data_IF_231179643903
#
_entry.id   IF_231179643903
#
_cell.length_a   1.000
_cell.length_b   1.000
_cell.length_c   1.000
_cell.angle_alpha   90.00
_cell.angle_beta   90.00
_cell.angle_gamma   90.00
#
_symmetry.space_group_name_H-M   'P 1'
#
loop_
_entity.id
_entity.type
_entity.pdbx_description
1 polymer ?
#
# COMPACT_ATOMS: atom_id res chain seq x y z
N UNK A 1 -28.91 -4.92 8.17
CA UNK A 1 -27.63 -4.93 7.81
C UNK A 1 -26.87 -3.76 7.96
N UNK A 2 -25.38 -3.96 8.50
CA UNK A 2 -24.55 -2.98 8.41
C UNK A 2 -24.25 -2.43 6.76
N UNK A 3 -24.45 -0.69 6.78
CA UNK A 3 -24.19 -0.29 5.40
C UNK A 3 -22.77 0.16 5.75
N UNK A 4 -21.71 -0.02 4.58
CA UNK A 4 -20.77 0.64 4.21
C UNK A 4 -20.68 2.45 3.79
N UNK A 5 -19.95 3.48 3.76
CA UNK A 5 -20.28 4.99 3.33
C UNK A 5 -19.32 5.43 2.84
N UNK A 6 -19.21 5.74 1.79
CA UNK A 6 -18.43 6.79 1.17
C UNK A 6 -18.35 8.15 1.15
N UNK A 7 -17.48 9.11 1.22
CA UNK A 7 -17.11 10.40 1.40
C UNK A 7 -15.94 10.59 -0.05
N UNK A 8 -16.25 11.74 -0.30
CA UNK A 8 -15.16 12.50 -1.13
C UNK A 8 -14.21 13.65 -0.16
N UNK A 9 -12.56 13.61 -0.71
CA UNK A 9 -12.50 15.01 -0.10
C UNK A 9 -11.60 15.49 -1.40
N UNK A 10 -11.30 17.05 -1.06
CA UNK A 10 -10.73 18.37 -1.33
C UNK A 10 -9.70 18.68 -0.20
N UNK A 11 -8.60 18.99 -0.83
CA UNK A 11 -7.66 20.01 0.36
C UNK A 11 -8.44 19.44 1.70
N UNK A 12 -8.24 18.53 2.06
CA UNK A 12 -8.79 17.83 3.34
C UNK A 12 -10.25 18.28 3.73
N UNK A 13 -11.15 18.80 3.16
CA UNK A 13 -12.30 18.89 3.45
C UNK A 13 -13.39 17.99 2.86
N UNK A 14 -14.53 17.57 2.99
CA UNK A 14 -15.59 16.98 2.52
C UNK A 14 -15.90 17.70 1.57
N UNK A 15 -15.66 16.93 0.27
CA UNK A 15 -16.27 17.61 -0.78
C UNK A 15 -17.32 17.06 -1.47
N UNK A 16 -18.88 17.40 -2.33
CA UNK A 16 -19.99 16.83 -2.56
C UNK A 16 -19.46 15.88 -4.32
N UNK A 17 -20.58 14.84 -4.40
CA UNK A 17 -19.82 13.61 -5.45
C UNK A 17 -20.06 15.03 -6.54
N UNK A 18 -20.95 15.04 -6.42
CA UNK A 18 -22.13 16.14 -7.48
C UNK A 18 -21.72 18.07 -7.40
N UNK A 19 -21.80 18.26 -8.49
CA UNK A 19 -21.64 20.28 -8.25
C UNK A 19 -23.64 20.32 -7.60
N UNK A 20 -22.83 21.11 -6.48
CA UNK A 20 -24.52 21.76 -5.69
C UNK A 20 -24.83 20.57 -4.52
N UNK A 21 -24.02 19.56 -5.02
CA UNK A 21 -24.85 18.45 -3.63
C UNK A 21 -24.41 18.56 -2.09
N UNK A 22 -25.00 17.57 -1.48
CA UNK A 22 -24.81 17.31 -0.17
C UNK A 22 -23.30 16.71 -0.12
N UNK A 23 -22.04 17.46 1.27
CA UNK A 23 -20.95 16.86 1.58
C UNK A 23 -21.09 15.80 2.58
N UNK A 24 -22.12 15.51 3.13
CA UNK A 24 -22.64 14.59 4.27
C UNK A 24 -21.96 12.91 3.32
N UNK A 25 -21.44 11.95 4.01
CA UNK A 25 -20.97 10.75 3.56
C UNK A 25 -22.48 10.07 3.23
N UNK A 26 -22.44 9.36 1.82
CA UNK A 26 -23.22 8.68 1.11
C UNK A 26 -23.29 7.22 1.56
N UNK A 27 -24.56 6.45 2.39
CA UNK A 27 -24.47 4.66 2.06
C UNK A 27 -23.91 4.25 0.96
N UNK A 28 -23.17 3.72 0.60
CA UNK A 28 -23.30 2.87 -0.43
C UNK A 28 -23.01 0.92 0.03
N UNK A 29 -22.84 0.16 -1.25
CA UNK A 29 -22.66 -1.12 -0.91
C UNK A 29 -21.22 -1.17 -0.64
N UNK A 30 -20.60 -2.32 0.34
CA UNK A 30 -19.42 -2.79 0.30
C UNK A 30 -19.26 -3.74 1.32
N UNK A 31 -17.55 -4.82 1.81
CA UNK A 31 -17.68 -5.49 2.81
C UNK A 31 -17.00 -4.32 3.90
N UNK A 32 -16.85 -5.33 5.03
CA UNK A 32 -16.14 -4.80 6.52
C UNK A 32 -14.40 -4.47 5.89
N UNK A 33 -14.20 -3.48 5.48
CA UNK A 33 -12.90 -2.98 5.40
C UNK A 33 -12.81 -1.06 5.31
N UNK A 34 -12.08 -1.08 4.59
CA UNK A 34 -11.95 0.65 3.81
C UNK A 34 -10.96 0.36 2.73
N UNK A 35 -11.76 1.26 1.67
CA UNK A 35 -11.12 1.51 0.23
C UNK A 35 -10.84 3.25 0.23
N UNK A 36 -9.63 3.23 0.14
CA UNK A 36 -8.88 4.59 -0.39
C UNK A 36 -8.75 4.45 -1.91
N UNK A 37 -9.22 5.45 -2.16
CA UNK A 37 -9.36 6.04 -3.87
C UNK A 37 -8.75 7.18 -4.05
N UNK A 38 -7.25 7.49 -4.71
CA UNK A 38 -6.29 8.80 -4.81
C UNK A 38 -6.66 8.85 -6.23
N UNK A 39 -7.14 10.40 -6.78
CA UNK A 39 -7.31 10.47 -8.27
C UNK A 39 -6.46 12.01 -8.35
N UNK A 40 -6.42 12.30 -9.35
CA UNK A 40 -5.55 13.54 -9.84
C UNK A 40 -4.16 13.96 -8.99
N UNK A 41 -3.52 12.75 -8.60
CA UNK A 41 -2.41 13.31 -7.67
C UNK A 41 -1.24 14.43 -8.01
N UNK A 42 -1.74 15.62 -7.13
CA UNK A 42 -0.65 17.15 -7.26
C UNK A 42 -1.22 18.09 -8.04
N UNK A 43 -2.86 17.88 -8.75
CA UNK A 43 -3.71 18.25 -9.59
C UNK A 43 -3.07 19.66 -8.75
N UNK A 44 -3.48 20.36 -7.95
CA UNK A 44 -2.83 21.61 -7.22
C UNK A 44 -1.35 22.03 -7.09
N UNK A 45 -0.52 21.37 -7.42
CA UNK A 45 0.60 21.72 -7.36
C UNK A 45 2.05 21.37 -8.56
N UNK A 46 1.57 22.15 -9.60
CA UNK A 46 1.94 22.05 -11.00
C UNK A 46 3.50 21.34 -11.12
N UNK A 47 4.43 22.47 -10.28
CA UNK A 47 5.98 21.60 -9.99
C UNK A 47 5.93 20.29 -9.27
N UNK A 48 5.24 19.64 -8.62
CA UNK A 48 5.42 18.24 -8.63
C UNK A 48 4.62 17.59 -9.73
N UNK A 49 3.62 17.76 -10.14
CA UNK A 49 3.12 17.18 -10.80
C UNK A 49 3.96 17.09 -12.06
N UNK A 50 4.74 17.93 -12.48
CA UNK A 50 5.62 18.07 -13.37
C UNK A 50 7.13 16.97 -13.06
N UNK A 51 7.17 16.97 -11.68
CA UNK A 51 8.55 16.45 -10.97
C UNK A 51 8.16 14.81 -11.45
N UNK A 52 6.98 14.10 -11.30
CA UNK A 52 6.81 13.20 -11.47
C UNK A 52 7.38 12.37 -12.52
N UNK A 53 8.03 11.09 -12.53
CA UNK A 53 8.50 10.70 -13.48
C UNK A 53 7.94 10.23 -14.65
N UNK A 54 7.59 9.24 -15.77
CA UNK A 54 7.05 8.41 -16.39
C UNK A 54 6.16 7.28 -15.72
N UNK A 55 5.16 6.93 -16.24
CA UNK A 55 4.39 5.91 -15.00
C UNK A 55 4.79 4.95 -14.67
N UNK A 56 5.44 4.46 -15.54
CA UNK A 56 6.54 2.67 -15.28
C UNK A 56 7.23 3.00 -14.04
N UNK A 57 8.37 4.04 -13.94
CA UNK A 57 9.28 4.26 -13.05
C UNK A 57 8.32 3.84 -11.56
N UNK A 58 7.46 5.26 -11.70
CA UNK A 58 6.38 5.84 -10.84
C UNK A 58 5.64 4.48 -9.63
N UNK A 59 5.16 3.53 -10.97
CA UNK A 59 4.98 1.98 -10.62
C UNK A 59 5.43 1.23 -9.90
N UNK A 60 7.08 1.21 -10.65
CA UNK A 60 8.12 0.94 -10.54
C UNK A 60 8.26 0.82 -8.24
N UNK A 61 8.74 2.13 -8.48
CA UNK A 61 8.62 2.64 -6.95
C UNK A 61 7.44 2.40 -5.81
N UNK A 62 6.51 1.96 -6.35
CA UNK A 62 5.03 1.68 -5.92
C UNK A 62 5.49 0.18 -5.27
N UNK A 63 6.20 -0.53 -6.25
CA UNK A 63 5.85 -1.77 -6.12
C UNK A 63 6.80 -2.35 -5.16
N UNK A 64 8.47 -1.48 -5.22
CA UNK A 64 9.52 -1.51 -4.21
C UNK A 64 9.03 -1.32 -2.91
N UNK A 65 8.13 -0.23 -2.66
CA UNK A 65 7.44 0.04 -1.28
C UNK A 65 6.44 -1.13 -0.51
N UNK A 66 5.87 -1.70 -1.57
CA UNK A 66 4.77 -2.53 -1.30
C UNK A 66 5.48 -3.63 -0.90
N UNK A 67 6.59 -4.39 -1.46
CA UNK A 67 7.56 -5.79 -1.44
C UNK A 67 8.02 -5.68 -0.17
N UNK A 68 8.57 -3.95 0.28
CA UNK A 68 8.61 -3.75 1.73
C UNK A 68 8.16 -4.13 2.66
N UNK A 69 7.46 -3.76 2.71
CA UNK A 69 5.93 -3.61 3.68
C UNK A 69 5.23 -5.56 3.78
N UNK A 70 5.43 -5.49 2.44
CA UNK A 70 4.96 -7.18 2.29
C UNK A 70 6.02 -8.10 3.48
N UNK A 71 7.26 -7.89 2.88
CA UNK A 71 8.56 -8.59 3.77
C UNK A 71 8.12 -8.39 5.36
N UNK A 72 8.16 -6.72 5.63
CA UNK A 72 7.97 -6.95 7.14
C UNK A 72 6.77 -7.16 7.92
N UNK A 73 5.97 -7.30 7.42
CA UNK A 73 4.20 -7.99 7.67
C UNK A 73 4.30 -9.53 7.07
N UNK A 74 4.66 -10.53 7.30
CA UNK A 74 4.70 -11.55 6.02
C UNK A 74 3.64 -12.25 6.46
N UNK A 75 2.64 -11.66 7.79
CA UNK A 75 1.41 -12.21 7.87
C UNK A 75 0.36 -11.94 7.18
N UNK A 76 0.51 -11.04 6.43
CA UNK A 76 -0.35 -9.64 6.15
C UNK A 76 -0.51 -10.63 4.49
N UNK A 77 -1.48 -10.49 3.83
CA UNK A 77 -1.58 -10.75 2.32
C UNK A 77 -1.61 -10.05 1.58
N UNK A 78 -0.57 -9.22 0.87
CA UNK A 78 -0.18 -7.56 -0.09
C UNK A 78 -0.85 -8.68 -1.47
N UNK A 79 -1.32 -7.36 -2.23
CA UNK A 79 -1.20 -7.75 -3.83
C UNK A 79 -1.06 -6.61 -3.97
N UNK A 80 -0.66 -6.01 -5.60
CA UNK A 80 -0.28 -5.00 -6.24
C UNK A 80 -0.25 -5.45 -7.36
N UNK A 81 -0.95 -4.50 -8.70
CA UNK A 81 -1.53 -4.83 -9.81
C UNK A 81 -1.45 -3.15 -10.61
N UNK A 82 -1.11 -3.14 -11.93
CA UNK A 82 -1.26 -2.22 -12.59
C UNK A 82 -2.72 -2.08 -12.87
N UNK A 83 -3.47 -0.68 -13.37
CA UNK A 83 -4.50 -0.62 -13.36
C UNK A 83 -5.29 -1.87 -14.93
N UNK A 84 -5.93 -1.93 -15.02
CA UNK A 84 -6.86 -2.55 -15.85
C UNK A 84 -5.80 -4.88 -16.04
N UNK A 85 -4.74 -4.33 -15.66
CA UNK A 85 -4.16 -6.12 -15.83
C UNK A 85 -5.07 -7.01 -14.79
N UNK A 86 -4.65 -7.88 -15.18
CA UNK A 86 -5.15 -9.29 -14.31
C UNK A 86 -4.33 -9.76 -13.36
N UNK A 87 -3.67 -10.22 -14.40
CA UNK A 87 -1.92 -10.59 -12.58
C UNK A 87 -1.15 -9.17 -11.90
N UNK A 88 -1.29 -9.66 -11.06
CA UNK A 88 -0.15 -8.95 -9.84
C UNK A 88 1.07 -8.99 -9.76
N UNK A 89 1.72 -8.14 -10.13
CA UNK A 89 3.31 -7.89 -10.10
C UNK A 89 3.98 -8.12 -8.50
N UNK A 90 2.73 -8.18 -7.66
CA UNK A 90 3.40 -8.34 -6.19
C UNK A 90 2.04 -9.48 -5.81
N UNK A 91 2.43 -10.38 -5.36
CA UNK A 91 1.10 -11.12 -4.38
C UNK A 91 1.50 -12.61 -3.66
N UNK A 92 1.48 -11.53 -1.62
CA UNK A 92 1.92 -12.63 -1.14
C UNK A 92 0.68 -13.01 -0.27
N UNK A 93 0.50 -14.55 0.09
CA UNK A 93 -0.58 -14.88 0.68
C UNK A 93 -0.88 -14.62 1.81
N UNK A 94 0.29 -14.25 3.21
CA UNK A 94 0.35 -13.83 4.21
C UNK A 94 1.05 -15.37 4.68
N UNK A 95 2.08 -15.48 5.72
CA UNK A 95 2.82 -16.76 5.82
C UNK A 95 4.29 -16.35 6.65
N UNK A 96 5.08 -16.85 6.91
CA UNK A 96 6.64 -16.49 7.46
C UNK A 96 7.43 -15.81 6.35
N UNK A 97 8.04 -15.23 7.36
CA UNK A 97 8.74 -13.97 6.67
C UNK A 97 10.02 -15.04 5.26
N UNK A 98 10.05 -15.84 5.45
CA UNK A 98 10.83 -17.13 4.54
C UNK A 98 9.87 -17.35 3.15
N UNK A 99 8.76 -17.49 3.55
CA UNK A 99 7.88 -17.79 2.74
C UNK A 99 7.80 -16.85 1.84
N UNK A 100 7.59 -15.52 2.46
CA UNK A 100 6.84 -14.10 1.50
C UNK A 100 8.22 -13.60 0.90
N UNK A 101 9.78 -14.17 1.39
CA UNK A 101 10.78 -14.04 0.57
C UNK A 101 11.06 -14.96 -0.57
N UNK A 102 10.81 -15.84 -0.55
CA UNK A 102 10.66 -17.17 -1.59
C UNK A 102 9.65 -16.39 -2.52
N UNK A 103 8.39 -15.84 -1.91
CA UNK A 103 7.58 -15.35 -3.39
C UNK A 103 8.02 -14.09 -4.16
N UNK A 104 8.58 -13.67 -3.38
CA UNK A 104 9.24 -11.84 -3.91
C UNK A 104 10.36 -11.87 -4.46
N UNK A 105 11.32 -12.70 -4.19
CA UNK A 105 12.73 -12.87 -4.64
C UNK A 105 13.38 -14.27 -5.67
N UNK A 106 12.86 -15.45 -5.45
CA UNK A 106 12.36 -16.06 -5.97
C UNK A 106 13.49 -17.28 -5.05
N UNK A 107 13.36 -18.44 -5.62
CA UNK A 107 13.82 -19.42 -4.65
C UNK A 107 15.46 -19.41 -4.78
N UNK A 108 16.24 -19.29 -5.46
CA UNK A 108 17.41 -19.27 -5.70
C UNK A 108 18.02 -18.15 -4.61
N UNK A 109 17.60 -16.99 -4.44
CA UNK A 109 18.18 -15.90 -3.34
C UNK A 109 17.75 -16.56 -1.97
N UNK A 110 16.60 -17.37 -1.51
CA UNK A 110 15.94 -17.35 -0.48
C UNK A 110 16.82 -19.22 0.12
N UNK A 111 17.70 -19.80 -0.64
CA UNK A 111 18.69 -20.26 -0.51
C UNK A 111 19.82 -20.05 0.06
N UNK A 112 20.43 -18.33 0.08
CA UNK A 112 21.41 -18.11 0.43
C UNK A 112 21.08 -16.87 1.56
N UNK A 113 20.11 -16.78 2.03
CA UNK A 113 19.65 -16.01 3.28
C UNK A 113 20.55 -16.73 4.63
N UNK A 114 20.57 -15.86 5.43
CA UNK A 114 20.94 -16.65 6.69
C UNK A 114 20.03 -15.90 7.55
N UNK A 115 19.51 -16.42 8.82
CA UNK A 115 18.73 -16.39 9.99
C UNK A 115 19.49 -15.25 10.86
N UNK A 116 19.61 -14.09 11.33
CA UNK A 116 20.22 -13.68 12.64
C UNK A 116 19.24 -13.42 13.73
N UNK A 117 19.33 -13.98 14.68
CA UNK A 117 18.76 -13.84 15.76
C UNK A 117 19.84 -12.75 16.89
N UNK A 118 19.54 -11.99 17.76
CA UNK A 118 20.39 -11.21 18.59
C UNK A 118 19.65 -10.32 19.42
N UNK A 119 19.45 -10.70 20.80
CA UNK A 119 19.30 -10.18 21.62
C UNK A 119 20.35 -9.15 22.37
N UNK A 120 20.33 -7.71 22.09
CA UNK A 120 21.08 -7.17 22.76
C UNK A 120 20.62 -6.96 24.71
N UNK A 121 21.96 -7.14 25.25
CA UNK A 121 21.24 -6.96 26.91
C UNK A 121 22.01 -5.93 27.55
N UNK A 122 22.69 -4.90 26.60
CA UNK A 122 23.23 -4.09 27.03
C UNK A 122 22.01 -2.86 28.38
N UNK A 123 22.01 -2.84 29.55
CA UNK A 123 21.58 -2.16 30.16
C UNK A 123 22.76 -1.12 31.35
N UNK A 124 24.07 -0.89 30.23
CA UNK A 124 24.55 0.30 30.32
C UNK A 124 24.31 1.42 30.32
N UNK A 125 23.12 2.48 31.16
CA UNK A 125 23.16 3.30 30.60
C UNK A 125 23.16 3.92 32.15
N UNK A 126 24.11 3.80 33.04
CA UNK A 126 24.17 4.00 34.29
C UNK A 126 24.40 5.81 34.32
N UNK A 127 23.25 6.09 34.56
CA UNK A 127 23.32 8.26 34.94
C UNK A 127 24.07 8.15 36.12
#
# INVERSE_FOLDING_TARGET
HPCAFKAKYVDGKLAPFVPNGSCKPKACAGVIGTQITVEDLFYNILTRKRALKNANEEYNKIIAVVTRYALHYPHVSFSCKKYGESAADVQTPGGTSLETFKVLFGNSLAREILEIEHESTSHDFAM
#
